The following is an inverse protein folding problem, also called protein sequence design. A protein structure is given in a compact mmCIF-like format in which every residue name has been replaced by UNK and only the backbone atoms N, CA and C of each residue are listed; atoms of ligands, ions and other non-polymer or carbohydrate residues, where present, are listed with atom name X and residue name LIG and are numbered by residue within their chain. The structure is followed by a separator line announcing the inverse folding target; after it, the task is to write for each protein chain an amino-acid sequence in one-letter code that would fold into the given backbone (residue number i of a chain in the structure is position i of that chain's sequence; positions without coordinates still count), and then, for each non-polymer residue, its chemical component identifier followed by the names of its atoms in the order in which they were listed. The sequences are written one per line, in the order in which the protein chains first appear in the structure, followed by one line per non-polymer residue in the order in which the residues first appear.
data_IF_794282936645
#
_entry.id   IF_794282936645
#
_cell.length_a   1.000
_cell.length_b   1.000
_cell.length_c   1.000
_cell.angle_alpha   90.00
_cell.angle_beta   90.00
_cell.angle_gamma   90.00
#
_symmetry.space_group_name_H-M   'P 1'
#
loop_
_entity.id
_entity.type
_entity.pdbx_description
1 polymer ?
#
# COMPACT_ATOMS: atom_id res chain seq x y z
N UNK A 1 -7.70 21.60 -34.87
CA UNK A 1 -6.23 21.99 -35.32
C UNK A 1 -6.35 23.73 -34.49
N UNK A 2 -6.91 23.59 -33.42
CA UNK A 2 -7.20 24.76 -31.91
C UNK A 2 -6.01 24.08 -31.36
N UNK A 3 -4.99 24.76 -31.36
CA UNK A 3 -4.25 24.49 -29.50
C UNK A 3 -4.76 25.37 -28.99
N UNK A 4 -4.52 24.29 -27.76
CA UNK A 4 -5.04 25.28 -26.76
C UNK A 4 -3.86 26.35 -26.02
N UNK A 5 -4.55 27.22 -25.13
CA UNK A 5 -3.69 28.62 -24.59
C UNK A 5 -2.47 27.68 -23.27
N UNK A 6 -2.99 26.58 -23.30
CA UNK A 6 -3.04 25.59 -21.48
C UNK A 6 -3.12 24.42 -21.59
N UNK A 7 -2.31 23.41 -21.04
CA UNK A 7 -2.51 21.87 -21.03
C UNK A 7 -1.79 21.77 -19.30
N UNK A 8 -3.20 20.88 -19.28
CA UNK A 8 -2.71 20.46 -17.35
C UNK A 8 -2.23 18.75 -17.64
N UNK A 9 -0.86 18.35 -16.71
CA UNK A 9 -0.60 17.04 -16.20
C UNK A 9 -0.66 17.03 -15.31
N UNK A 10 -1.33 15.54 -15.03
CA UNK A 10 -1.37 15.13 -14.29
C UNK A 10 -0.65 13.32 -13.55
N UNK A 11 -0.06 13.58 -12.38
CA UNK A 11 0.48 11.95 -12.31
C UNK A 11 0.66 11.80 -10.49
N UNK A 12 1.16 10.45 -10.91
CA UNK A 12 1.34 9.96 -9.00
C UNK A 12 2.89 9.63 -8.63
N UNK A 13 3.38 10.05 -7.82
CA UNK A 13 4.56 9.70 -7.38
C UNK A 13 4.79 9.08 -6.35
N UNK A 14 5.55 7.49 -6.29
CA UNK A 14 5.50 7.04 -5.31
C UNK A 14 7.44 6.91 -4.58
N UNK A 15 7.08 6.60 -3.30
CA UNK A 15 8.68 6.10 -2.99
C UNK A 15 8.30 5.37 -1.75
N UNK A 16 9.90 4.18 -1.47
CA UNK A 16 10.02 3.74 -0.31
C UNK A 16 10.61 4.71 0.57
N UNK A 17 11.35 5.73 0.30
CA UNK A 17 11.92 6.69 1.43
C UNK A 17 11.55 7.70 0.73
N UNK A 18 11.61 8.69 2.19
CA UNK A 18 10.82 10.05 1.85
C UNK A 18 12.30 10.59 1.21
N UNK A 19 13.83 10.64 1.72
CA UNK A 19 14.71 11.00 0.71
C UNK A 19 14.36 11.52 -0.75
N UNK A 20 14.10 9.68 -1.03
CA UNK A 20 13.93 10.39 -2.44
C UNK A 20 12.65 10.60 -3.12
N UNK A 21 11.91 10.52 -2.01
CA UNK A 21 10.41 11.62 -2.22
C UNK A 21 11.07 13.13 -2.52
N UNK A 22 11.72 13.72 -1.86
CA UNK A 22 12.05 14.94 -1.42
C UNK A 22 13.21 15.59 -2.79
N UNK A 23 14.03 14.42 -3.09
CA UNK A 23 14.80 14.31 -4.71
C UNK A 23 13.46 14.52 -5.34
N UNK A 24 13.00 13.29 -6.20
CA UNK A 24 12.25 13.65 -6.67
C UNK A 24 11.36 15.29 -7.24
N UNK A 25 10.85 15.33 -5.96
CA UNK A 25 9.45 16.32 -5.86
C UNK A 25 11.06 17.82 -6.46
N UNK A 26 12.03 17.93 -6.16
CA UNK A 26 13.02 19.06 -6.66
C UNK A 26 13.13 18.64 -8.19
N UNK A 27 13.75 17.71 -8.36
CA UNK A 27 14.23 17.43 -9.72
C UNK A 27 12.90 17.33 -10.89
N UNK A 28 11.81 17.22 -10.52
CA UNK A 28 10.74 17.53 -11.25
C UNK A 28 10.17 18.82 -11.33
N UNK A 29 10.18 19.04 -10.63
CA UNK A 29 9.91 21.07 -10.27
C UNK A 29 10.93 21.68 -11.50
N UNK A 30 12.49 21.46 -10.62
CA UNK A 30 13.44 22.14 -11.82
C UNK A 30 13.55 21.68 -13.32
N UNK A 31 12.64 20.19 -13.65
CA UNK A 31 12.56 19.76 -15.11
C UNK A 31 11.51 20.41 -15.50
N UNK A 32 10.37 20.31 -15.00
CA UNK A 32 9.27 21.09 -15.60
C UNK A 32 9.64 22.40 -16.25
N UNK A 33 10.38 23.33 -15.41
CA UNK A 33 10.08 24.83 -15.40
C UNK A 33 11.24 25.12 -16.66
N UNK A 34 12.49 24.23 -16.39
CA UNK A 34 13.83 24.49 -17.48
C UNK A 34 13.08 23.74 -18.70
N UNK A 35 12.39 23.01 -18.80
CA UNK A 35 11.96 22.46 -19.85
C UNK A 35 10.63 23.04 -21.06
N UNK A 36 10.00 23.74 -19.81
CA UNK A 36 8.83 24.32 -20.44
C UNK A 36 9.68 26.31 -21.02
N UNK A 37 10.43 26.59 -20.09
CA UNK A 37 11.70 27.76 -20.77
C UNK A 37 12.42 27.57 -22.14
N UNK A 38 12.85 26.33 -22.07
CA UNK A 38 13.22 26.14 -23.83
C UNK A 38 12.61 26.71 -24.89
N UNK A 39 10.97 25.63 -24.55
CA UNK A 39 10.15 25.95 -25.63
C UNK A 39 9.46 27.41 -25.19
N UNK A 40 10.20 28.63 -24.80
CA UNK A 40 9.16 29.38 -24.50
C UNK A 40 7.79 29.76 -23.57
N UNK A 41 7.86 28.20 -22.86
CA UNK A 41 5.99 28.61 -21.89
C UNK A 41 6.52 28.48 -20.59
N UNK A 42 5.65 29.13 -19.85
CA UNK A 42 5.23 29.21 -18.37
C UNK A 42 5.42 27.76 -18.01
N UNK A 43 5.62 27.42 -16.82
CA UNK A 43 5.05 26.00 -16.08
C UNK A 43 4.77 26.38 -14.63
N UNK A 44 3.78 25.81 -14.24
CA UNK A 44 3.02 26.04 -12.87
C UNK A 44 3.19 24.73 -12.12
N UNK A 45 4.00 23.80 -11.37
CA UNK A 45 4.25 22.99 -10.79
C UNK A 45 3.44 22.66 -9.33
N UNK A 46 3.17 21.64 -9.08
CA UNK A 46 2.61 21.43 -7.69
C UNK A 46 2.68 20.17 -7.48
N UNK A 47 2.94 20.19 -6.17
CA UNK A 47 3.16 18.16 -5.55
C UNK A 47 2.72 17.96 -4.32
N UNK A 48 1.52 17.22 -4.15
CA UNK A 48 0.98 17.03 -3.35
C UNK A 48 1.50 15.80 -2.28
N UNK A 49 2.43 15.86 -1.26
CA UNK A 49 2.46 14.85 -0.37
C UNK A 49 1.46 14.49 0.47
N UNK A 50 0.78 13.02 -0.24
CA UNK A 50 -0.30 12.48 0.16
C UNK A 50 0.17 11.24 1.40
N UNK A 51 0.62 10.42 1.30
CA UNK A 51 0.53 8.91 1.92
C UNK A 51 2.34 9.65 1.76
N UNK A 52 3.02 8.89 3.45
CA UNK A 52 4.84 8.53 3.32
C UNK A 52 4.45 6.82 3.16
N UNK A 53 5.33 6.52 2.95
CA UNK A 53 5.82 5.27 2.82
C UNK A 53 5.11 4.12 4.30
N UNK A 54 4.53 3.11 3.81
CA UNK A 54 4.16 2.13 4.91
C UNK A 54 5.19 1.56 5.27
N UNK A 55 6.41 1.57 6.10
CA UNK A 55 7.26 1.23 6.96
C UNK A 55 6.86 0.68 8.27
N UNK A 56 6.84 -0.46 8.22
CA UNK A 56 6.44 -1.78 9.39
C UNK A 56 8.06 -1.34 10.80
N UNK A 57 7.20 -1.57 11.91
CA UNK A 57 8.20 -1.84 12.63
C UNK A 57 8.66 -3.14 13.40
N UNK A 58 10.01 -2.87 13.43
CA UNK A 58 10.47 -4.72 13.66
C UNK A 58 9.93 -5.66 14.60
N UNK A 59 9.84 -4.90 15.60
CA UNK A 59 9.18 -5.60 17.05
C UNK A 59 8.55 -6.27 16.55
N UNK A 60 7.16 -5.17 16.39
CA UNK A 60 5.76 -5.43 16.26
C UNK A 60 5.53 -6.55 14.98
N UNK A 61 6.43 -6.52 13.67
CA UNK A 61 6.27 -7.09 13.18
C UNK A 61 6.60 -8.64 13.35
N UNK A 62 7.84 -9.04 14.07
CA UNK A 62 8.12 -10.33 14.77
C UNK A 62 7.25 -10.88 15.72
N UNK A 63 6.67 -9.66 16.38
CA UNK A 63 5.36 -9.89 17.33
C UNK A 63 4.30 -10.85 16.85
N UNK A 64 3.66 -10.16 15.32
CA UNK A 64 2.86 -10.42 14.81
C UNK A 64 3.07 -11.66 14.00
N UNK A 65 3.81 -11.84 13.28
CA UNK A 65 4.71 -13.38 12.63
C UNK A 65 4.80 -13.99 13.96
N UNK A 66 5.35 -14.17 15.13
CA UNK A 66 4.52 -15.56 15.72
C UNK A 66 3.61 -15.75 16.28
N UNK A 67 2.47 -14.52 16.25
CA UNK A 67 1.14 -14.96 16.17
C UNK A 67 0.85 -15.61 15.04
N UNK A 68 0.84 -14.78 14.19
CA UNK A 68 0.40 -15.87 12.52
C UNK A 68 0.76 -17.68 12.45
N UNK A 69 2.50 -17.36 12.71
CA UNK A 69 2.97 -18.74 12.76
C UNK A 69 2.26 -19.83 13.84
N UNK A 70 2.41 -19.00 15.01
CA UNK A 70 1.44 -20.30 15.94
C UNK A 70 -0.07 -20.66 15.71
N UNK A 71 -0.92 -19.82 14.44
CA UNK A 71 -2.29 -20.00 14.35
C UNK A 71 -2.60 -20.84 12.78
N UNK A 72 -1.07 -20.84 11.88
CA UNK A 72 -1.50 -21.12 10.93
C UNK A 72 0.00 -21.75 10.32
N UNK A 73 0.52 -22.39 10.87
CA UNK A 73 2.05 -22.63 10.47
C UNK A 73 2.98 -21.93 9.85
N UNK A 74 4.26 -22.09 10.25
CA UNK A 74 5.31 -21.47 9.48
C UNK A 74 5.04 -21.14 8.32
N UNK A 75 5.12 -22.26 7.32
CA UNK A 75 4.64 -22.62 6.28
C UNK A 75 3.72 -21.57 5.14
N UNK A 76 3.21 -21.35 6.10
CA UNK A 76 1.85 -19.93 5.54
C UNK A 76 2.21 -19.02 6.04
N UNK A 77 3.13 -18.67 6.75
CA UNK A 77 3.66 -16.97 6.84
C UNK A 77 4.46 -16.92 6.04
N UNK A 78 4.77 -16.10 4.79
CA UNK A 78 5.49 -15.03 4.29
C UNK A 78 6.11 -14.16 4.29
N UNK A 79 6.68 -13.68 3.91
CA UNK A 79 7.41 -12.14 3.78
C UNK A 79 6.76 -11.35 2.25
N UNK A 80 6.45 -10.23 2.46
CA UNK A 80 5.62 -10.24 1.06
C UNK A 80 6.01 -8.46 0.59
N UNK A 81 6.61 -8.48 -0.54
CA UNK A 81 7.70 -7.83 -1.34
C UNK A 81 7.06 -6.18 -1.04
N UNK A 82 8.17 -5.37 -1.06
CA UNK A 82 7.89 -3.99 -0.77
C UNK A 82 6.93 -3.80 -2.22
N UNK A 83 5.27 -2.81 -2.28
CA UNK A 83 4.98 -2.68 -3.57
C UNK A 83 5.03 -1.16 -3.62
N UNK A 84 4.46 -0.72 -4.82
CA UNK A 84 3.85 0.82 -4.77
C UNK A 84 2.41 1.20 -4.39
N UNK A 85 2.44 0.53 -3.55
CA UNK A 85 0.88 0.88 -3.00
C UNK A 85 0.86 2.38 -2.15
N UNK A 86 -0.09 2.72 -2.05
CA UNK A 86 -0.70 3.67 -1.11
C UNK A 86 -1.41 3.51 -0.08
N UNK A 87 -1.18 3.63 0.87
CA UNK A 87 -1.88 2.91 2.57
C UNK A 87 -2.12 4.09 3.81
N UNK A 88 -2.86 4.72 3.85
CA UNK A 88 -3.42 5.63 5.06
C UNK A 88 -2.75 4.95 6.27
N UNK A 89 -2.34 3.89 6.31
CA UNK A 89 -2.19 2.83 7.96
C UNK A 89 -0.77 4.02 8.03
N UNK A 90 0.05 4.05 6.75
CA UNK A 90 1.38 4.66 7.50
C UNK A 90 1.61 5.84 8.13
N UNK A 91 0.40 7.00 8.21
CA UNK A 91 0.46 7.82 8.84
C UNK A 91 0.49 7.12 10.72
N UNK A 92 -0.37 6.26 10.96
CA UNK A 92 -0.53 5.77 12.20
C UNK A 92 0.66 4.94 12.76
N UNK A 93 1.37 4.92 11.78
CA UNK A 93 3.20 3.83 11.74
C UNK A 93 4.43 5.14 12.31
N UNK A 94 3.89 6.55 11.80
CA UNK A 94 4.28 6.89 11.89
C UNK A 94 4.36 8.10 13.53
N UNK A 95 2.75 7.69 14.09
CA UNK A 95 3.23 8.15 15.69
C UNK A 95 2.58 7.02 16.71
N UNK A 96 2.92 6.04 15.98
CA UNK A 96 2.53 4.99 17.22
C UNK A 96 3.65 3.65 16.04
N UNK A 97 4.53 2.44 17.34
CA UNK A 97 4.87 1.64 16.44
C UNK A 97 3.75 0.67 16.22
N UNK A 98 4.31 -0.61 15.28
CA UNK A 98 3.03 -1.50 14.30
C UNK A 98 3.50 -2.06 13.45
N UNK A 99 2.58 -2.83 12.60
CA UNK A 99 2.70 -3.47 11.85
C UNK A 99 1.37 -3.61 11.06
N UNK A 100 1.70 -3.49 9.01
CA UNK A 100 0.80 -3.97 8.77
C UNK A 100 1.15 -5.43 7.92
N UNK A 101 0.14 -6.08 7.66
CA UNK A 101 -0.18 -6.89 7.40
C UNK A 101 -0.86 -7.40 6.08
N UNK A 102 -1.27 -8.71 5.34
CA UNK A 102 -2.10 -8.62 4.20
C UNK A 102 -2.27 -10.35 4.46
N UNK A 103 -3.74 -10.38 4.30
CA UNK A 103 -4.61 -11.88 4.76
C UNK A 103 -4.36 -12.50 2.86
N UNK A 104 -3.81 -14.16 2.46
CA UNK A 104 -4.28 -13.66 1.30
C UNK A 104 -5.20 -14.43 1.04
N UNK A 105 -5.96 -14.18 0.05
CA UNK A 105 -7.32 -14.50 -0.62
C UNK A 105 -7.37 -15.95 -0.79
N UNK A 106 -7.01 -16.64 -1.37
CA UNK A 106 -6.91 -18.15 -1.62
C UNK A 106 -6.32 -18.16 -3.32
N UNK A 107 -6.62 -19.13 -3.83
CA UNK A 107 -6.11 -19.36 -5.06
C UNK A 107 -7.87 -19.45 -6.07
N UNK A 108 -8.69 -18.71 -5.91
CA UNK A 108 -9.82 -18.21 -6.25
C UNK A 108 -10.61 -19.64 -6.66
N UNK A 109 -10.34 -20.67 -5.92
CA UNK A 109 -11.37 -22.33 -5.89
C UNK A 109 -12.70 -21.62 -4.57
N UNK A 110 -12.23 -20.59 -4.31
CA UNK A 110 -13.66 -19.94 -3.27
C UNK A 110 -14.85 -19.24 -4.12
N UNK A 111 -14.31 -18.90 -5.31
CA UNK A 111 -15.35 -18.46 -6.45
C UNK A 111 -16.46 -18.90 -6.73
N UNK A 112 -18.05 -18.80 -6.26
CA UNK A 112 -19.01 -19.31 -6.72
C UNK A 112 -19.36 -19.18 -8.12
N UNK A 113 -19.83 -19.85 -9.04
CA UNK A 113 -20.18 -20.04 -10.46
C UNK A 113 -21.29 -19.10 -10.75
N UNK A 114 -20.93 -17.54 -11.25
CA UNK A 114 -21.52 -16.54 -11.46
C UNK A 114 -20.99 -15.12 -11.07
N UNK A 115 -19.87 -15.26 -10.48
CA UNK A 115 -18.76 -13.83 -10.23
C UNK A 115 -18.19 -13.75 -11.30
N UNK A 116 -18.27 -13.81 -12.16
CA UNK A 116 -17.83 -13.40 -13.57
C UNK A 116 -16.37 -14.35 -13.97
N UNK A 117 -15.71 -14.40 -15.40
CA UNK A 117 -14.89 -15.02 -15.40
C UNK A 117 -13.74 -14.31 -15.30
N UNK A 118 -13.88 -13.24 -14.75
CA UNK A 118 -12.70 -11.92 -14.44
C UNK A 118 -11.46 -12.24 -13.49
N UNK A 119 -10.59 -11.66 -13.51
CA UNK A 119 -9.28 -11.85 -12.41
C UNK A 119 -9.83 -11.62 -11.12
N UNK A 120 -9.50 -12.40 -10.10
CA UNK A 120 -9.96 -12.20 -8.91
C UNK A 120 -8.44 -11.27 -8.03
N UNK A 121 -8.46 -10.31 -8.39
CA UNK A 121 -7.24 -9.63 -8.00
C UNK A 121 -7.82 -7.97 -7.57
N UNK A 122 -7.46 -7.70 -6.64
CA UNK A 122 -8.12 -5.96 -6.00
C UNK A 122 -8.43 -5.22 -7.39
N UNK A 123 -8.98 -4.28 -7.02
CA UNK A 123 -9.92 -3.18 -7.74
C UNK A 123 -10.42 -3.77 -8.90
N UNK A 124 -10.24 -5.05 -9.10
CA UNK A 124 -11.38 -5.48 -10.48
C UNK A 124 -12.89 -5.88 -10.12
N UNK A 125 -14.01 -5.39 -10.95
CA UNK A 125 -15.10 -5.37 -10.99
C UNK A 125 -15.52 -7.33 -10.64
N UNK A 126 -14.95 -7.86 -10.70
CA UNK A 126 -14.93 -9.77 -10.37
C UNK A 126 -14.30 -9.98 -9.60
N UNK A 127 -13.75 -9.52 -8.64
CA UNK A 127 -13.40 -9.81 -7.42
C UNK A 127 -13.96 -10.39 -6.52
N UNK A 128 -13.56 -11.37 -5.78
CA UNK A 128 -14.66 -12.05 -4.69
C UNK A 128 -13.54 -12.31 -3.76
N UNK A 129 -14.53 -11.72 -2.22
CA UNK A 129 -13.71 -11.42 -1.18
C UNK A 129 -13.93 -13.37 -0.80
N UNK A 130 -13.37 -14.08 -0.01
CA UNK A 130 -12.70 -15.59 0.48
C UNK A 130 -13.66 -15.26 1.77
N UNK A 131 -14.90 -15.93 2.07
CA UNK A 131 -15.24 -15.62 3.47
C UNK A 131 -14.76 -16.37 4.34
N UNK A 132 -14.23 -17.55 3.73
CA UNK A 132 -14.19 -18.38 4.41
C UNK A 132 -13.20 -18.23 5.65
N UNK A 133 -12.15 -16.95 4.94
CA UNK A 133 -10.80 -16.31 5.87
C UNK A 133 -11.82 -15.46 7.19
N UNK A 134 -12.82 -15.11 7.19
CA UNK A 134 -13.53 -13.99 8.37
C UNK A 134 -13.47 -14.71 9.64
N UNK A 135 -13.40 -16.05 9.72
CA UNK A 135 -13.13 -16.96 10.69
C UNK A 135 -11.73 -16.29 11.50
N UNK A 136 -10.80 -16.80 10.50
CA UNK A 136 -9.49 -16.49 10.82
C UNK A 136 -8.71 -15.41 10.69
N UNK A 137 -9.19 -14.35 10.27
CA UNK A 137 -9.25 -12.60 10.86
C UNK A 137 -9.43 -12.15 12.19
N UNK A 138 -10.92 -12.46 12.14
CA UNK A 138 -11.69 -12.09 13.75
C UNK A 138 -10.40 -12.59 14.60
N UNK A 139 -10.27 -14.28 14.57
CA UNK A 139 -9.87 -15.25 15.19
C UNK A 139 -7.98 -14.58 15.55
N UNK A 140 -7.52 -14.22 14.71
CA UNK A 140 -6.18 -13.26 14.58
C UNK A 140 -5.84 -12.07 15.64
N UNK A 141 -7.36 -11.42 15.71
CA UNK A 141 -7.04 -10.10 15.90
C UNK A 141 -7.11 -10.06 17.82
N UNK A 142 -8.30 -11.37 18.29
CA UNK A 142 -8.41 -11.92 19.36
C UNK A 142 -6.79 -12.37 20.41
N UNK A 143 -6.12 -13.32 19.19
CA UNK A 143 -5.11 -13.49 19.67
C UNK A 143 -3.68 -12.26 19.81
N UNK A 144 -3.82 -11.59 18.97
CA UNK A 144 -2.78 -10.83 18.58
C UNK A 144 -3.04 -10.09 20.18
N UNK A 145 -4.41 -9.50 20.60
CA UNK A 145 -4.96 -8.59 21.81
C UNK A 145 -4.23 -9.56 23.28
N UNK A 146 -5.07 -10.95 23.06
CA UNK A 146 -4.59 -11.66 23.84
C UNK A 146 -3.05 -11.94 24.45
N UNK A 147 -1.98 -11.80 23.83
CA UNK A 147 -0.83 -11.98 23.56
C UNK A 147 0.47 -10.98 23.83
N UNK A 148 -0.43 -9.70 23.39
CA UNK A 148 -0.15 -8.52 24.31
C UNK A 148 -0.09 -8.09 25.41
N UNK A 149 -1.31 -8.44 26.03
CA UNK A 149 -1.76 -8.36 27.67
C UNK A 149 -1.49 -8.76 28.00
N UNK A 150 -1.12 -10.00 27.66
CA UNK A 150 -0.31 -11.50 28.56
C UNK A 150 1.46 -10.92 29.05
N UNK A 151 1.80 -9.97 28.01
CA UNK A 151 3.02 -9.48 28.12
C UNK A 151 3.13 -8.35 29.15
N UNK A 152 2.55 -7.62 29.46
CA UNK A 152 1.85 -6.73 30.45
C UNK A 152 2.17 -6.97 31.63
#
# INVERSE_FOLDING_TARGET
NVVPDSVVMEGTVRTFTLELLDLLERRMKDMTEQLAGAFELTAEFEFRRNYPPTINHAAETEFVRGVLTDMVGPENVQEFEPTMGAEDFSYFLQGKPGAYFVIGNGDGTHREGGHGLGPCTLHNPSYDFNDQLLPLGATLWVKLAQRWLAQA
#
